data_IF_904613067273
#
_entry.id   IF_904613067273
#
_cell.length_a   1.000
_cell.length_b   1.000
_cell.length_c   1.000
_cell.angle_alpha   90.00
_cell.angle_beta   90.00
_cell.angle_gamma   90.00
#
_symmetry.space_group_name_H-M   'P 1'
#
loop_
_entity.id
_entity.type
_entity.pdbx_description
1 polymer ?
#
# COMPACT_ATOMS: atom_id res chain seq x y z
N UNK A 1 -15.99 21.27 -16.15
CA UNK A 1 -15.38 21.04 -15.22
C UNK A 1 -16.04 22.23 -14.14
N UNK A 2 -16.50 22.01 -13.09
CA UNK A 2 -16.62 22.67 -11.99
C UNK A 2 -15.07 22.94 -11.20
N UNK A 3 -14.62 24.23 -10.36
CA UNK A 3 -13.78 23.90 -9.75
C UNK A 3 -13.34 24.89 -8.86
N UNK A 4 -13.20 24.60 -7.51
CA UNK A 4 -13.43 25.22 -6.56
C UNK A 4 -11.64 25.16 -5.70
N UNK A 5 -11.62 26.24 -5.23
CA UNK A 5 -10.13 27.02 -4.77
C UNK A 5 -10.35 26.37 -3.16
N UNK A 6 -9.28 25.81 -2.96
CA UNK A 6 -9.09 25.57 -1.35
C UNK A 6 -7.72 25.92 -1.13
N UNK A 7 -7.28 26.68 0.24
CA UNK A 7 -6.09 27.38 0.93
C UNK A 7 -5.98 25.79 1.64
N UNK A 8 -4.54 25.66 1.06
CA UNK A 8 -3.51 24.70 2.02
C UNK A 8 -2.04 25.39 3.06
N UNK A 9 -1.76 24.93 3.56
CA UNK A 9 -1.43 25.00 4.76
C UNK A 9 0.25 24.15 3.66
N UNK A 10 1.28 25.02 3.92
CA UNK A 10 2.59 24.59 3.19
C UNK A 10 3.42 23.60 3.15
N UNK A 11 2.91 23.06 4.74
CA UNK A 11 2.89 21.50 4.87
C UNK A 11 1.99 20.73 4.70
N UNK A 12 1.11 20.66 4.07
CA UNK A 12 -0.16 19.96 3.78
C UNK A 12 0.20 19.99 2.07
N UNK A 13 0.40 21.22 1.60
CA UNK A 13 0.61 21.06 -0.03
C UNK A 13 2.05 20.21 -0.03
N UNK A 14 3.32 20.09 0.55
CA UNK A 14 4.13 19.02 0.42
C UNK A 14 4.25 18.01 0.60
N UNK A 15 3.18 17.41 1.21
CA UNK A 15 2.59 16.38 1.78
C UNK A 15 1.97 16.14 0.42
N UNK A 16 1.19 16.58 -0.51
CA UNK A 16 0.35 16.17 -1.40
C UNK A 16 1.57 15.99 -2.55
N UNK A 17 2.57 16.82 -2.65
CA UNK A 17 3.05 16.71 -3.71
C UNK A 17 3.75 15.42 -4.04
N UNK A 18 4.06 14.87 -2.48
CA UNK A 18 5.13 13.67 -2.58
C UNK A 18 4.17 12.53 -2.57
N UNK A 19 3.13 12.52 -2.51
CA UNK A 19 2.12 11.21 -2.53
C UNK A 19 1.52 11.92 -4.37
N UNK A 20 1.57 12.36 -5.01
CA UNK A 20 1.79 12.69 -6.64
C UNK A 20 2.51 12.03 -7.25
N UNK A 21 1.76 11.11 -8.58
CA UNK A 21 2.36 10.33 -9.11
C UNK A 21 2.57 11.52 -10.84
N UNK A 22 3.56 11.18 -11.85
CA UNK A 22 4.43 11.85 -12.59
C UNK A 22 2.96 12.09 -13.99
N UNK A 23 2.06 11.40 -13.69
CA UNK A 23 1.12 11.77 -14.94
C UNK A 23 -0.60 11.80 -14.07
N UNK A 24 -0.02 12.11 -12.77
CA UNK A 24 -1.94 12.55 -11.94
C UNK A 24 -2.34 14.04 -11.55
N UNK A 25 -3.25 14.53 -11.98
CA UNK A 25 -3.23 15.80 -11.11
C UNK A 25 -3.97 16.32 -9.65
N UNK A 26 -3.87 17.36 -8.76
CA UNK A 26 -4.21 17.38 -7.68
C UNK A 26 -5.28 16.66 -6.95
N UNK A 27 -6.34 17.07 -7.96
CA UNK A 27 -7.81 16.46 -8.24
C UNK A 27 -7.69 14.90 -7.95
N UNK A 28 -7.06 14.22 -8.50
CA UNK A 28 -6.74 12.69 -8.97
C UNK A 28 -6.13 12.16 -7.38
N UNK A 29 -5.02 13.12 -6.80
CA UNK A 29 -4.45 12.10 -5.90
C UNK A 29 -5.66 12.71 -4.83
N UNK A 30 -6.26 13.41 -4.77
CA UNK A 30 -7.35 13.59 -3.52
C UNK A 30 -9.08 12.31 -3.75
N UNK A 31 -8.71 12.43 -4.82
CA UNK A 31 -9.88 11.46 -5.11
C UNK A 31 -9.25 9.46 -4.84
N UNK A 32 -7.95 9.56 -5.52
CA UNK A 32 -7.37 8.19 -5.37
C UNK A 32 -7.23 8.03 -3.78
N UNK A 33 -6.89 8.83 -2.69
CA UNK A 33 -6.61 8.67 -1.48
C UNK A 33 -8.01 8.75 -0.62
N UNK A 34 -8.77 9.33 -1.18
CA UNK A 34 -10.51 9.09 -0.32
C UNK A 34 -10.84 7.76 -0.67
N UNK A 35 -10.66 6.79 -1.77
CA UNK A 35 -11.08 5.67 -2.17
C UNK A 35 -10.09 4.67 -1.60
N UNK A 36 -8.99 4.51 -0.71
CA UNK A 36 -8.60 3.84 0.27
C UNK A 36 -9.48 3.22 1.23
N UNK A 37 -9.39 1.81 0.59
CA UNK A 37 -10.06 1.24 1.92
C UNK A 37 -9.51 0.74 3.36
N UNK A 38 -10.23 0.20 4.18
CA UNK A 38 -9.75 0.65 5.64
C UNK A 38 -9.12 -0.79 5.76
N UNK A 39 -8.26 -1.03 6.59
CA UNK A 39 -7.11 -2.35 6.60
C UNK A 39 -8.57 -3.43 7.17
N UNK A 40 -9.13 -2.89 8.22
CA UNK A 40 -10.14 -4.17 8.30
C UNK A 40 -10.79 -4.48 7.47
N UNK A 41 -11.46 -3.37 6.48
CA UNK A 41 -12.19 -3.90 5.12
C UNK A 41 -11.47 -5.61 4.44
N UNK A 42 -10.32 -5.34 4.73
CA UNK A 42 -9.32 -6.63 4.24
C UNK A 42 -9.29 -7.71 5.20
N UNK A 43 -10.37 -7.62 6.55
CA UNK A 43 -9.98 -8.79 6.95
C UNK A 43 -10.51 -10.41 6.77
N UNK A 44 -10.19 -11.13 6.53
CA UNK A 44 -10.94 -12.47 6.18
C UNK A 44 -11.40 -11.88 5.00
N UNK A 45 -10.89 -11.28 4.03
CA UNK A 45 -11.24 -10.89 2.36
C UNK A 45 -10.57 -12.11 1.67
N UNK A 46 -9.58 -12.58 1.78
CA UNK A 46 -8.43 -13.13 1.44
C UNK A 46 -9.18 -15.43 1.36
N UNK A 47 -10.32 -15.36 0.28
CA UNK A 47 -10.45 -16.81 0.09
C UNK A 47 -9.36 -17.55 -0.45
N UNK A 48 -8.29 -18.14 0.13
CA UNK A 48 -6.99 -18.65 -0.30
C UNK A 48 -7.39 -20.23 -0.35
N UNK A 49 -6.86 -20.71 -1.47
CA UNK A 49 -7.08 -22.74 -1.59
C UNK A 49 -5.73 -23.09 -1.02
N UNK A 50 -6.28 -24.08 -0.54
CA UNK A 50 -5.05 -25.02 -0.01
C UNK A 50 -3.23 -25.36 -0.61
N UNK A 51 -3.74 -25.06 -2.01
CA UNK A 51 -2.34 -24.84 -2.96
C UNK A 51 -1.75 -23.99 -2.95
N UNK A 52 -2.67 -22.64 -2.69
CA UNK A 52 -1.98 -21.48 -2.47
C UNK A 52 -1.62 -21.22 -1.40
N UNK A 53 -1.94 -21.77 -0.57
CA UNK A 53 -1.14 -21.97 1.31
C UNK A 53 -0.01 -22.66 0.93
N UNK A 54 -0.05 -23.84 0.78
CA UNK A 54 0.95 -24.78 0.54
C UNK A 54 2.40 -23.62 -0.07
N UNK A 55 2.10 -23.04 -1.09
CA UNK A 55 3.12 -22.53 -2.09
C UNK A 55 3.82 -21.43 -1.36
N UNK A 56 2.93 -20.98 -0.73
CA UNK A 56 3.18 -19.38 0.13
C UNK A 56 4.16 -19.91 1.41
N UNK A 57 3.90 -20.74 2.16
CA UNK A 57 4.36 -21.55 3.51
C UNK A 57 5.53 -22.12 2.91
N UNK A 58 5.50 -22.59 1.64
CA UNK A 58 6.94 -23.34 1.25
C UNK A 58 8.35 -21.69 0.61
N UNK A 59 7.44 -21.17 0.28
CA UNK A 59 8.31 -20.05 0.18
C UNK A 59 8.52 -19.32 1.28
N UNK A 60 7.77 -19.13 2.12
CA UNK A 60 8.36 -18.37 3.06
C UNK A 60 9.41 -19.16 4.26
N UNK A 61 9.17 -20.34 3.95
CA UNK A 61 9.99 -21.76 4.78
C UNK A 61 11.46 -21.43 4.28
N UNK A 62 11.55 -20.94 2.61
CA UNK A 62 12.73 -21.11 2.03
C UNK A 62 13.86 -20.24 2.29
N UNK A 63 13.13 -19.06 2.50
CA UNK A 63 13.21 -17.34 2.76
C UNK A 63 13.93 -17.78 4.15
N UNK A 64 13.26 -17.78 4.83
CA UNK A 64 13.68 -17.71 6.18
C UNK A 64 14.69 -18.64 6.38
N UNK A 65 15.28 -20.10 5.91
CA UNK A 65 16.19 -20.69 5.78
C UNK A 65 17.64 -20.36 5.32
N UNK A 66 17.30 -19.55 4.00
CA UNK A 66 18.09 -18.70 3.35
C UNK A 66 18.61 -17.18 4.05
N UNK A 67 17.42 -16.71 5.34
CA UNK A 67 18.09 -15.12 5.90
C UNK A 67 18.84 -15.96 7.04
N UNK A 68 18.81 -16.95 7.92
CA UNK A 68 19.39 -17.81 8.74
C UNK A 68 20.84 -18.17 8.88
N UNK A 69 20.55 -18.41 7.28
CA UNK A 69 22.47 -19.00 6.73
C UNK A 69 23.35 -17.64 6.61
N UNK A 70 22.23 -16.67 6.32
CA UNK A 70 23.09 -15.45 6.52
C UNK A 70 23.12 -14.51 7.38
N UNK A 71 23.21 -15.15 8.97
CA UNK A 71 23.32 -14.93 9.78
C UNK A 71 22.58 -13.79 10.93
N UNK A 72 22.10 -13.23 9.99
CA UNK A 72 20.83 -11.94 10.75
C UNK A 72 19.50 -12.46 11.51
N UNK A 73 20.21 -12.43 12.53
CA UNK A 73 19.24 -12.61 14.05
C UNK A 73 18.26 -11.55 13.88
N UNK A 74 17.03 -11.43 13.72
CA UNK A 74 15.75 -10.44 13.88
C UNK A 74 16.19 -10.69 15.47
#
# INVERSE_FOLDING_TARGET
MESEAITLTEEAYNILVQEKKDNESFADVIIRLSKRGKLKDCFGAWDMDDEEEKAMFANLRRFWEKSEVRGIKL
#
